data_IF_113428767554
#
_entry.id   IF_113428767554
#
_cell.length_a   1.000
_cell.length_b   1.000
_cell.length_c   1.000
_cell.angle_alpha   90.00
_cell.angle_beta   90.00
_cell.angle_gamma   90.00
#
_symmetry.space_group_name_H-M   'P 1'
#
loop_
_entity.id
_entity.type
_entity.pdbx_description
1 polymer ?
#
# COMPACT_ATOMS: atom_id res chain seq x y z
N UNK A 1 -20.78 -0.75 -3.06
CA UNK A 1 -19.88 -0.62 -2.10
C UNK A 1 -19.22 1.23 -1.95
N UNK A 2 -19.75 1.98 -1.20
CA UNK A 2 -18.64 3.48 -1.06
C UNK A 2 -17.60 3.03 -0.76
N UNK A 3 -15.96 3.50 -1.61
CA UNK A 3 -14.76 3.48 -0.55
C UNK A 3 -14.71 4.32 0.21
N UNK A 4 -15.17 3.93 1.64
CA UNK A 4 -14.32 5.03 2.42
C UNK A 4 -13.08 6.06 2.37
N UNK A 5 -13.31 6.83 1.60
CA UNK A 5 -12.06 7.91 1.44
C UNK A 5 -11.91 8.79 2.33
N UNK A 6 -11.59 8.07 3.47
CA UNK A 6 -11.44 9.25 5.16
C UNK A 6 -10.32 8.61 5.80
N UNK A 7 -9.65 7.70 5.46
CA UNK A 7 -8.39 7.05 6.15
C UNK A 7 -6.52 7.52 5.04
N UNK A 8 -6.24 8.14 5.27
CA UNK A 8 -4.90 8.36 4.33
C UNK A 8 -3.93 7.48 5.02
N UNK A 9 -3.78 6.00 5.12
CA UNK A 9 -3.20 5.44 5.95
C UNK A 9 -2.37 4.65 4.30
N UNK A 10 -0.70 4.46 4.48
CA UNK A 10 0.00 4.28 3.52
C UNK A 10 -0.32 3.32 2.34
N UNK A 11 -1.61 2.65 2.89
CA UNK A 11 -1.87 1.24 2.14
C UNK A 11 -2.63 2.12 0.56
N UNK A 12 -3.93 2.84 1.66
CA UNK A 12 -4.23 3.91 0.52
C UNK A 12 -3.49 4.37 -0.49
N UNK A 13 -2.69 4.95 0.01
CA UNK A 13 -1.61 5.77 -0.80
C UNK A 13 -0.87 5.06 -1.82
N UNK A 14 -0.31 4.35 -1.63
CA UNK A 14 -0.10 2.89 -2.52
C UNK A 14 -0.89 2.69 -3.76
N UNK A 15 -2.19 2.13 -2.99
CA UNK A 15 -3.32 1.74 -3.91
C UNK A 15 -3.59 2.57 -5.23
N UNK A 16 -3.31 4.04 -4.81
CA UNK A 16 -4.23 4.90 -5.49
C UNK A 16 -3.11 5.28 -6.37
N UNK A 17 -1.50 5.24 -6.34
CA UNK A 17 -0.50 5.47 -6.68
C UNK A 17 -0.29 4.54 -7.87
N UNK A 18 -0.30 2.91 -7.20
CA UNK A 18 -0.39 1.93 -8.50
C UNK A 18 -1.76 1.67 -9.48
N UNK A 19 -2.61 2.15 -9.09
CA UNK A 19 -3.95 2.31 -9.26
C UNK A 19 -4.24 1.26 -9.84
N UNK A 20 -3.92 0.21 -9.04
CA UNK A 20 -4.18 -1.58 -9.36
C UNK A 20 -5.27 -1.71 -7.96
N UNK A 21 -5.87 -2.83 -8.04
CA UNK A 21 -6.47 -3.46 -7.58
C UNK A 21 -5.84 -4.02 -6.30
N UNK A 22 -6.63 -4.19 -4.49
CA UNK A 22 -5.79 -4.84 -3.64
C UNK A 22 -4.94 -6.22 -3.71
N UNK A 23 -6.07 -6.49 -4.63
CA UNK A 23 -5.94 -8.39 -4.98
C UNK A 23 -4.47 -8.54 -5.74
N UNK A 24 -4.77 -7.51 -6.82
CA UNK A 24 -3.52 -7.40 -7.67
C UNK A 24 -1.94 -6.87 -7.26
N UNK A 25 -2.07 -6.03 -6.12
CA UNK A 25 -0.79 -5.52 -5.56
C UNK A 25 -0.77 -6.61 -4.42
N UNK A 26 -1.20 -7.56 -3.95
CA UNK A 26 -1.28 -8.37 -2.83
C UNK A 26 -0.62 -9.62 -4.02
N UNK A 27 -1.06 -10.15 -4.87
CA UNK A 27 -0.33 -10.72 -5.33
C UNK A 27 1.28 -10.62 -6.44
N UNK A 28 1.53 -9.56 -6.71
CA UNK A 28 2.33 -8.52 -7.23
C UNK A 28 3.43 -9.06 -5.95
N UNK A 29 3.46 -8.16 -4.97
CA UNK A 29 4.10 -8.50 -3.42
C UNK A 29 4.31 -9.73 -2.55
N UNK A 30 3.14 -10.94 -3.88
CA UNK A 30 3.42 -11.99 -2.98
C UNK A 30 3.25 -12.44 -1.61
N UNK A 31 2.23 -11.35 -1.00
CA UNK A 31 1.50 -11.05 0.55
C UNK A 31 0.17 -10.84 0.42
N UNK A 32 -0.26 -12.00 1.97
CA UNK A 32 -1.54 -12.10 2.41
C UNK A 32 -2.79 -10.77 2.39
N UNK A 33 -3.88 -10.98 1.24
CA UNK A 33 -4.48 -9.57 1.34
C UNK A 33 -5.19 -9.27 2.16
N UNK A 34 -5.36 -10.13 3.35
CA UNK A 34 -5.64 -9.80 4.56
C UNK A 34 -4.78 -9.18 5.65
N UNK A 35 -3.76 -9.03 5.10
CA UNK A 35 -2.62 -8.09 5.52
C UNK A 35 -2.60 -6.45 5.18
N UNK A 36 -2.81 -6.54 4.21
CA UNK A 36 -3.72 -5.41 3.29
C UNK A 36 -5.08 -4.61 3.82
N UNK A 37 -5.81 -5.61 3.79
CA UNK A 37 -7.23 -5.61 4.19
C UNK A 37 -7.21 -4.90 5.88
N UNK A 38 -6.47 -5.24 6.64
CA UNK A 38 -6.48 -5.25 8.08
C UNK A 38 -5.31 -3.32 7.84
N UNK A 39 -4.27 -3.71 7.51
CA UNK A 39 -3.44 -1.80 7.47
C UNK A 39 -4.68 -1.14 7.01
N UNK A 40 -5.46 -1.32 5.97
CA UNK A 40 -6.49 -0.12 5.74
C UNK A 40 -7.03 0.37 6.59
N UNK A 41 -8.11 -1.02 7.24
CA UNK A 41 -9.12 -0.26 8.56
C UNK A 41 -8.40 0.28 9.81
N UNK A 42 -7.02 -0.44 10.26
CA UNK A 42 -6.18 0.15 11.42
C UNK A 42 -5.62 1.28 10.72
N UNK A 43 -6.26 2.47 11.64
CA UNK A 43 -5.35 3.35 11.06
C UNK A 43 -3.97 3.74 11.49
N UNK A 44 -3.28 2.56 11.88
CA UNK A 44 -1.56 1.93 12.39
C UNK A 44 -1.21 1.53 11.38
N UNK A 45 -2.27 1.16 9.84
CA UNK A 45 -1.36 0.16 8.65
C UNK A 45 -0.23 0.11 8.66
N UNK A 46 0.91 -0.06 9.44
CA UNK A 46 2.71 0.12 9.78
C UNK A 46 2.70 -0.83 8.24
N UNK A 47 2.82 -0.38 6.87
CA UNK A 47 4.07 -1.62 6.35
C UNK A 47 5.57 -1.72 6.86
N UNK A 48 5.72 -2.67 6.95
CA UNK A 48 7.13 -3.32 7.79
C UNK A 48 8.25 -3.07 6.58
N UNK A 49 9.66 -2.64 7.17
CA UNK A 49 10.43 -2.21 6.35
C UNK A 49 10.54 -3.13 5.07
N UNK A 50 10.15 -4.63 5.50
CA UNK A 50 10.73 -5.18 3.89
C UNK A 50 9.74 -5.21 3.09
N UNK A 51 8.62 -4.93 3.27
CA UNK A 51 7.21 -4.80 2.34
C UNK A 51 7.31 -3.12 1.56
N UNK A 52 7.94 -2.04 2.73
CA UNK A 52 8.49 -0.96 2.27
C UNK A 52 9.50 -1.25 0.90
N UNK A 53 10.55 -1.63 1.54
CA UNK A 53 11.77 -2.44 0.58
C UNK A 53 11.30 -3.32 -1.38
N UNK A 54 10.17 -3.62 -1.07
CA UNK A 54 9.12 -4.75 -2.08
C UNK A 54 8.64 -3.84 -3.17
N UNK A 55 7.92 -3.00 -2.23
CA UNK A 55 6.83 -1.96 -2.99
C UNK A 55 7.70 -0.94 -3.65
N UNK A 56 8.57 -0.09 -2.95
CA UNK A 56 9.91 0.35 -3.68
C UNK A 56 10.33 0.01 -5.58
N UNK A 57 10.53 -0.92 -4.75
CA UNK A 57 11.09 -1.88 -6.25
C UNK A 57 10.07 -2.52 -7.03
N UNK A 58 8.69 -3.16 -6.88
CA UNK A 58 7.56 -3.35 -7.28
C UNK A 58 7.47 -1.38 -8.50
N UNK A 59 7.05 -0.76 -7.71
CA UNK A 59 7.27 0.79 -7.91
C UNK A 59 8.20 1.36 -9.39
N UNK A 60 9.51 1.22 -9.18
CA UNK A 60 10.67 0.98 -10.13
C UNK A 60 10.33 -0.09 -10.81
N UNK A 61 10.11 -1.13 -10.57
CA UNK A 61 9.66 -1.84 -12.26
C UNK A 61 8.27 -1.16 -13.20
N UNK A 62 7.62 -0.88 -12.55
CA UNK A 62 6.48 -0.36 -12.96
C UNK A 62 5.86 0.95 -13.42
N UNK A 63 7.26 1.53 -13.10
CA UNK A 63 7.40 3.33 -13.24
C UNK A 63 6.44 4.05 -12.48
N UNK A 64 6.17 3.95 -11.34
CA UNK A 64 5.29 4.07 -10.44
C UNK A 64 6.05 5.16 -9.73
N UNK A 65 5.63 6.66 -9.88
CA UNK A 65 6.13 7.57 -8.70
C UNK A 65 5.69 7.71 -7.07
N UNK A 66 6.53 6.60 -6.74
CA UNK A 66 6.09 5.95 -4.90
C UNK A 66 7.39 6.45 -4.38
N UNK A 67 7.04 7.23 -3.29
CA UNK A 67 8.25 7.52 -2.79
C UNK A 67 8.45 7.06 -1.00
N UNK A 68 9.21 7.11 -0.11
CA UNK A 68 9.44 6.55 1.09
C UNK A 68 8.58 6.90 2.26
N UNK A 69 7.89 8.30 2.08
CA UNK A 69 7.31 9.07 2.36
C UNK A 69 6.05 8.82 2.50
N UNK A 70 5.75 8.65 0.80
CA UNK A 70 4.39 7.77 1.05
C UNK A 70 3.98 6.19 1.86
N UNK A 71 5.05 6.05 2.58
CA UNK A 71 4.96 4.85 3.28
C UNK A 71 5.30 4.95 4.20
N UNK A 72 5.36 5.99 5.26
CA UNK A 72 5.12 6.43 6.20
C UNK A 72 3.93 6.50 6.66
N UNK A 73 3.18 6.26 7.79
CA UNK A 73 1.64 6.42 8.14
C UNK A 73 2.25 8.34 9.09
N UNK A 74 1.61 9.30 8.27
CA UNK A 74 1.33 10.31 8.91
C UNK A 74 1.21 9.96 10.85
N UNK A 75 1.61 10.56 11.42
CA UNK A 75 1.30 10.05 12.63
C UNK A 75 0.81 11.39 13.64
#
# INVERSE_FOLDING_TARGET
MPLDTRSNTPWNIVLRKFGMSQNQLAFELNCDKSKISRARHYGRGLIDQHTQVRLLRLAKQKDVNLTKDDLIPDV
#
